data_IF_597121899714
#
_entry.id   IF_597121899714
#
_cell.length_a   1.000
_cell.length_b   1.000
_cell.length_c   1.000
_cell.angle_alpha   90.00
_cell.angle_beta   90.00
_cell.angle_gamma   90.00
#
_symmetry.space_group_name_H-M   'P 1'
#
loop_
_entity.id
_entity.type
_entity.pdbx_description
1 polymer ?
#
# COMPACT_ATOMS: atom_id res chain seq x y z
N UNK A 1 -19.99 2.40 -3.64
CA UNK A 1 -18.65 1.71 -3.81
C UNK A 1 -17.61 2.59 -4.56
N UNK A 2 -16.40 3.15 -3.94
CA UNK A 2 -15.67 4.06 -4.89
C UNK A 2 -14.50 2.67 -4.95
N UNK A 3 -13.69 2.85 -6.44
CA UNK A 3 -12.63 1.73 -7.30
C UNK A 3 -11.34 2.60 -7.82
N UNK A 4 -10.28 2.63 -7.29
CA UNK A 4 -9.37 2.92 -7.75
C UNK A 4 -8.47 1.87 -8.92
N UNK A 5 -9.17 1.96 -10.09
CA UNK A 5 -8.66 1.29 -11.33
C UNK A 5 -8.19 1.18 -12.15
N UNK A 6 -7.79 3.01 -12.24
CA UNK A 6 -7.10 3.53 -13.05
C UNK A 6 -5.80 3.79 -12.45
N UNK A 7 -4.78 4.31 -13.28
CA UNK A 7 -3.47 4.42 -12.09
C UNK A 7 -3.97 5.73 -11.95
N UNK A 8 -4.86 7.39 -12.55
CA UNK A 8 -5.55 7.98 -12.27
C UNK A 8 -6.57 8.20 -11.00
N UNK A 9 -6.89 7.33 -11.08
CA UNK A 9 -7.80 6.99 -9.59
C UNK A 9 -6.97 6.99 -8.53
N UNK A 10 -5.53 6.41 -8.48
CA UNK A 10 -5.16 6.40 -7.21
C UNK A 10 -4.02 7.82 -6.97
N UNK A 11 -4.46 8.89 -7.54
CA UNK A 11 -3.93 10.27 -7.37
C UNK A 11 -4.82 11.30 -6.46
N UNK A 12 -6.12 10.49 -5.89
CA UNK A 12 -7.15 11.03 -4.62
C UNK A 12 -6.35 10.93 -3.78
N UNK A 13 -5.85 9.86 -3.50
CA UNK A 13 -4.98 9.76 -2.10
C UNK A 13 -3.28 9.58 -2.34
N UNK A 14 -2.55 10.33 -3.28
CA UNK A 14 -0.68 10.63 -3.21
C UNK A 14 -0.70 11.36 -2.01
N UNK A 15 0.46 10.63 -1.42
CA UNK A 15 1.05 11.12 -0.18
C UNK A 15 0.02 10.44 1.05
N UNK A 16 -1.20 10.02 1.15
CA UNK A 16 -1.69 9.46 1.66
C UNK A 16 -1.45 7.51 2.77
N UNK A 17 -1.39 7.72 3.82
CA UNK A 17 -1.52 6.39 4.52
C UNK A 17 -2.20 5.85 4.44
N UNK A 18 -2.45 4.47 4.15
CA UNK A 18 -3.97 3.53 3.73
C UNK A 18 -3.96 2.52 4.25
N UNK A 19 -4.66 1.76 5.07
CA UNK A 19 -4.65 0.33 5.28
C UNK A 19 -5.08 -0.18 4.63
N UNK A 20 -4.70 -1.80 3.96
CA UNK A 20 -4.79 -3.00 3.06
C UNK A 20 -5.69 -3.86 4.46
N UNK A 21 -7.03 -4.16 4.19
CA UNK A 21 -7.95 -4.66 4.76
C UNK A 21 -8.27 -5.97 3.97
N UNK A 22 -7.83 -5.66 2.65
CA UNK A 22 -7.88 -7.59 1.74
C UNK A 22 -6.89 -7.26 0.94
N UNK A 23 -6.31 -8.37 0.56
CA UNK A 23 -5.32 -8.88 -0.34
C UNK A 23 -5.94 -9.73 -1.24
N UNK A 24 -6.64 -9.54 -2.45
CA UNK A 24 -7.02 -10.73 -3.79
C UNK A 24 -5.79 -10.68 -4.89
N UNK A 25 -5.12 -11.76 -4.68
CA UNK A 25 -4.28 -11.81 -5.77
C UNK A 25 -4.79 -12.14 -7.46
N UNK A 26 -5.08 -11.46 -8.34
CA UNK A 26 -5.38 -12.08 -9.45
C UNK A 26 -4.73 -12.93 -10.81
N UNK A 27 -3.42 -12.64 -10.49
CA UNK A 27 -1.60 -13.58 -10.83
C UNK A 27 -1.22 -14.09 -9.83
N UNK A 28 -0.22 -14.96 -9.92
CA UNK A 28 0.77 -15.76 -9.45
C UNK A 28 2.19 -15.64 -9.29
N UNK A 29 2.90 -15.57 -8.35
CA UNK A 29 4.64 -15.84 -8.50
C UNK A 29 4.93 -17.10 -8.21
N UNK A 30 5.36 -17.24 -9.17
CA UNK A 30 6.32 -19.15 -9.10
C UNK A 30 7.56 -18.78 -9.67
N UNK A 31 8.85 -19.42 -8.28
CA UNK A 31 9.85 -19.09 -9.09
C UNK A 31 10.22 -17.81 -9.16
N UNK A 32 10.07 -16.99 -8.93
CA UNK A 32 9.86 -15.26 -8.94
C UNK A 32 10.00 -14.79 -10.19
N UNK A 33 8.76 -15.66 -10.67
CA UNK A 33 8.21 -14.70 -12.11
C UNK A 33 6.79 -14.41 -12.24
N UNK A 34 6.06 -13.67 -12.23
CA UNK A 34 4.78 -13.58 -12.07
C UNK A 34 4.12 -14.05 -13.40
N UNK A 35 3.19 -14.82 -13.03
CA UNK A 35 2.40 -15.88 -14.22
C UNK A 35 1.35 -15.19 -13.95
N UNK A 36 0.23 -14.62 -15.22
CA UNK A 36 -0.24 -14.47 -15.37
C UNK A 36 -1.04 -14.19 -16.74
N UNK A 37 -2.06 -14.31 -17.15
CA UNK A 37 -2.91 -14.75 -18.51
C UNK A 37 -3.65 -13.47 -19.10
N UNK A 38 -3.61 -12.61 -18.26
CA UNK A 38 -4.01 -11.01 -18.88
C UNK A 38 -3.62 -10.29 -18.95
N UNK A 39 -3.30 -9.59 -20.24
CA UNK A 39 -2.59 -8.11 -19.92
C UNK A 39 -3.25 -7.01 -19.83
N UNK A 40 -4.65 -7.34 -19.60
CA UNK A 40 -5.63 -6.01 -19.39
C UNK A 40 -6.33 -5.69 -18.30
N UNK A 41 -6.03 -6.93 -17.25
CA UNK A 41 -6.57 -6.93 -15.94
C UNK A 41 -5.18 -6.45 -15.04
N UNK A 42 -5.73 -6.04 -13.72
CA UNK A 42 -4.67 -5.90 -12.63
C UNK A 42 -4.12 -6.60 -12.28
N UNK A 43 -2.76 -7.16 -11.44
CA UNK A 43 -2.43 -8.52 -11.08
C UNK A 43 -2.93 -8.33 -9.63
N UNK A 44 -3.53 -7.26 -9.17
CA UNK A 44 -4.45 -7.92 -8.10
C UNK A 44 -5.05 -6.82 -7.51
N UNK A 45 -5.85 -7.17 -6.45
CA UNK A 45 -7.11 -6.06 -5.97
C UNK A 45 -6.65 -5.63 -4.56
N UNK A 46 -6.47 -4.50 -3.94
CA UNK A 46 -6.85 -4.31 -2.57
C UNK A 46 -7.96 -3.75 -2.03
N UNK A 47 -8.27 -4.21 -1.44
CA UNK A 47 -9.65 -3.60 -0.11
C UNK A 47 -8.78 -2.77 1.16
N UNK A 48 -9.06 -1.15 0.95
CA UNK A 48 -8.28 -0.18 1.49
C UNK A 48 -9.29 0.54 2.31
N UNK A 49 -8.74 1.32 3.28
CA UNK A 49 -9.10 1.90 4.27
C UNK A 49 -8.27 3.16 4.04
N UNK A 50 -8.74 4.30 3.91
CA UNK A 50 -8.62 5.58 3.54
C UNK A 50 -9.37 6.84 3.83
N UNK A 51 -8.55 7.55 4.96
CA UNK A 51 -9.19 9.03 5.59
C UNK A 51 -9.89 9.80 4.53
N UNK A 52 -9.24 9.75 3.07
CA UNK A 52 -9.92 10.63 1.98
C UNK A 52 -11.15 9.62 1.41
N UNK A 53 -11.12 8.45 1.23
CA UNK A 53 -11.75 7.74 0.83
C UNK A 53 -13.01 6.97 1.52
N UNK A 54 -14.57 6.86 1.04
CA UNK A 54 -15.41 5.95 1.42
C UNK A 54 -14.85 4.65 2.08
N UNK A 55 -15.61 4.07 2.97
CA UNK A 55 -15.42 2.87 3.61
C UNK A 55 -15.20 1.85 2.38
N UNK A 56 -14.30 0.49 2.43
CA UNK A 56 -14.22 -0.47 1.65
C UNK A 56 -13.73 -0.14 -0.14
N UNK A 57 -13.31 1.00 -0.02
CA UNK A 57 -12.56 1.34 -1.88
C UNK A 57 -11.74 -0.22 -1.99
N UNK A 58 -11.92 -0.40 -3.02
CA UNK A 58 -10.99 -1.25 -3.88
C UNK A 58 -10.44 -0.45 -4.73
N UNK A 59 -9.09 -0.87 -4.65
CA UNK A 59 -7.58 -0.36 -5.85
C UNK A 59 -7.18 -1.48 -6.38
N UNK A 60 -7.41 -1.56 -7.94
CA UNK A 60 -6.14 -1.96 -8.84
C UNK A 60 -5.00 -1.71 -9.05
N UNK A 61 -4.14 -3.29 -8.48
CA UNK A 61 -2.44 -3.07 -8.60
C UNK A 61 -1.89 -3.41 -10.06
N UNK A 62 -1.64 -2.62 -11.16
CA UNK A 62 -1.10 -2.70 -12.60
C UNK A 62 -0.28 -2.91 -12.45
N UNK A 63 1.51 -2.35 -12.03
CA UNK A 63 2.63 -1.98 -11.44
C UNK A 63 3.09 -3.24 -11.03
N UNK A 64 3.96 -4.00 -12.21
CA UNK A 64 5.03 -5.04 -12.11
C UNK A 64 5.71 -5.38 -10.46
N UNK A 65 6.21 -4.41 -9.92
CA UNK A 65 7.01 -3.92 -8.69
C UNK A 65 6.00 -3.70 -7.71
N UNK A 66 5.26 -3.05 -7.76
CA UNK A 66 4.01 -2.64 -6.56
C UNK A 66 3.57 -4.02 -6.15
N UNK A 67 2.88 -4.64 -7.06
CA UNK A 67 2.45 -6.38 -6.58
C UNK A 67 3.53 -7.18 -6.17
N UNK A 68 4.38 -7.20 -7.23
CA UNK A 68 5.92 -8.18 -6.19
C UNK A 68 6.09 -7.87 -4.45
N UNK A 69 5.84 -6.74 -4.52
CA UNK A 69 6.07 -5.81 -2.86
C UNK A 69 5.13 -6.14 -2.06
N UNK A 70 3.80 -6.31 -2.84
CA UNK A 70 2.82 -6.63 -2.12
C UNK A 70 2.55 -7.97 -1.99
N UNK A 71 2.93 -8.66 -2.55
CA UNK A 71 2.87 -9.94 -2.37
C UNK A 71 3.92 -11.02 -1.92
N UNK A 72 4.70 -9.94 -1.53
CA UNK A 72 6.16 -10.86 -0.73
C UNK A 72 5.57 -10.56 0.95
N UNK A 73 4.81 -9.08 1.02
CA UNK A 73 4.53 -8.82 2.51
C UNK A 73 2.67 -9.66 2.52
N UNK A 74 2.19 -10.11 1.59
CA UNK A 74 0.80 -10.38 2.01
C UNK A 74 0.38 -11.93 1.67
N UNK A 75 1.48 -12.83 1.07
CA UNK A 75 1.06 -13.97 0.67
C UNK A 75 2.68 -14.95 0.92
N UNK A 76 3.75 -14.17 0.95
CA UNK A 76 4.95 -14.98 1.46
C UNK A 76 5.19 -14.50 2.98
N UNK A 77 4.88 -13.44 2.99
CA UNK A 77 5.19 -12.90 4.78
C UNK A 77 4.31 -13.57 5.19
N UNK A 78 4.81 -14.04 6.40
CA UNK A 78 3.74 -14.52 7.50
C UNK A 78 3.73 -13.74 8.77
N UNK A 79 2.43 -12.58 8.37
CA UNK A 79 1.52 -11.70 8.72
C UNK A 79 0.99 -12.29 9.74
N UNK A 80 1.13 -11.87 11.53
CA UNK A 80 0.61 -12.38 12.45
C UNK A 80 -0.23 -11.41 12.83
N UNK A 81 -1.63 -11.71 13.32
CA UNK A 81 -2.30 -11.33 13.80
C UNK A 81 -2.20 -9.85 14.60
N UNK A 82 -1.27 -9.87 14.97
CA UNK A 82 -0.49 -8.52 15.90
C UNK A 82 0.02 -7.19 14.63
N UNK A 83 -0.18 -7.42 13.80
CA UNK A 83 0.51 -6.66 12.42
C UNK A 83 -0.45 -6.97 11.63
N UNK A 84 -0.75 -5.39 10.66
CA UNK A 84 -1.25 -5.05 9.84
C UNK A 84 -0.60 -4.43 8.42
N UNK A 85 -0.81 -4.48 7.37
CA UNK A 85 -0.47 -3.93 6.04
C UNK A 85 -0.94 -2.72 5.56
N UNK A 86 0.03 -1.58 5.57
CA UNK A 86 -0.12 -0.46 5.27
C UNK A 86 0.34 0.33 3.87
N UNK A 87 -0.24 0.54 3.02
CA UNK A 87 0.31 1.62 1.97
C UNK A 87 0.28 3.21 1.77
N UNK A 88 1.56 3.72 0.89
CA UNK A 88 1.00 4.95 0.67
C UNK A 88 1.32 5.04 -1.12
N UNK A 89 0.21 5.49 -1.84
CA UNK A 89 0.59 5.93 -3.16
C UNK A 89 1.04 7.29 -3.10
N UNK A 90 2.64 7.21 -3.64
CA UNK A 90 3.49 8.91 -3.48
C UNK A 90 4.17 8.82 -4.91
N UNK A 91 3.33 9.15 -5.97
CA UNK A 91 3.84 9.33 -7.09
C UNK A 91 4.15 10.79 -7.14
N UNK A 92 4.00 11.59 -6.85
CA UNK A 92 4.19 13.13 -6.46
C UNK A 92 5.90 12.95 -6.29
N UNK A 93 6.16 11.93 -5.45
CA UNK A 93 7.64 12.14 -4.80
C UNK A 93 8.52 11.05 -5.55
N UNK A 94 8.21 11.12 -6.58
CA UNK A 94 9.02 10.42 -7.53
C UNK A 94 10.48 10.81 -7.87
N UNK A 95 11.78 10.72 -8.05
CA UNK A 95 12.65 11.24 -8.59
C UNK A 95 12.45 12.07 -9.66
N UNK A 96 13.47 13.19 -9.52
CA UNK A 96 13.13 13.50 -11.46
C UNK A 96 13.31 12.80 -12.72
N UNK A 97 13.47 12.31 -12.81
CA UNK A 97 13.79 11.46 -14.29
C UNK A 97 12.63 10.56 -13.97
N UNK A 98 12.55 9.65 -12.93
CA UNK A 98 11.05 9.10 -13.26
C UNK A 98 10.11 9.69 -13.19
N UNK A 99 9.88 11.12 -12.91
CA UNK A 99 8.74 12.06 -12.99
C UNK A 99 8.29 12.43 -14.53
N UNK A 100 8.96 11.86 -15.19
CA UNK A 100 8.65 11.89 -16.86
C UNK A 100 8.17 10.75 -17.48
N UNK A 101 8.29 9.71 -16.78
CA UNK A 101 8.03 8.31 -17.06
C UNK A 101 6.69 7.70 -16.21
N UNK A 102 6.49 8.96 -15.43
CA UNK A 102 5.28 8.37 -13.99
C UNK A 102 3.94 7.19 -14.25
N UNK A 103 3.90 7.54 -15.71
CA UNK A 103 2.95 6.08 -15.77
C UNK A 103 3.17 4.97 -15.75
N UNK A 104 4.59 4.69 -15.76
CA UNK A 104 5.05 3.20 -16.08
C UNK A 104 5.79 2.97 -14.43
N UNK A 105 6.27 3.95 -13.84
CA UNK A 105 6.74 3.79 -12.63
C UNK A 105 5.89 3.88 -11.46
N UNK A 106 6.45 2.41 -11.07
CA UNK A 106 5.89 2.16 -9.36
C UNK A 106 6.03 3.57 -8.13
N UNK A 107 4.55 2.85 -7.72
CA UNK A 107 4.03 4.05 -6.45
C UNK A 107 3.48 4.11 -5.37
N UNK A 108 3.78 2.60 -5.08
CA UNK A 108 3.34 2.18 -3.85
C UNK A 108 4.58 1.84 -2.89
N UNK A 109 4.54 2.33 -1.91
CA UNK A 109 5.42 2.13 -0.51
C UNK A 109 4.64 1.43 0.42
N UNK A 110 5.24 -0.15 0.48
CA UNK A 110 4.16 -1.00 1.28
C UNK A 110 5.08 -1.31 2.76
N UNK A 111 3.85 -1.08 3.79
CA UNK A 111 4.78 -1.09 5.21
C UNK A 111 3.57 -2.57 5.85
N UNK A 112 4.38 -2.76 6.62
CA UNK A 112 4.13 -3.83 8.10
C UNK A 112 4.41 -2.87 9.10
N UNK A 113 3.23 -2.73 9.91
CA UNK A 113 2.73 -1.95 10.91
C UNK A 113 2.38 -2.97 12.05
N UNK A 114 2.62 -2.18 13.67
CA UNK A 114 1.78 -3.20 14.34
C UNK A 114 0.22 -2.75 14.42
N UNK A 115 -0.76 -3.99 14.41
CA UNK A 115 -2.41 -4.16 14.53
C UNK A 115 -2.11 -2.37 15.44
N UNK A 116 -3.50 -2.08 15.21
CA UNK A 116 -3.82 -0.53 15.40
C UNK A 116 -2.92 0.77 15.51
N UNK A 117 -1.91 0.60 14.34
CA UNK A 117 -1.43 1.74 14.26
C UNK A 117 -2.14 2.76 13.28
N UNK A 118 -2.60 1.95 12.20
CA UNK A 118 -3.52 3.01 10.86
C UNK A 118 -4.14 3.62 12.45
N UNK A 119 -5.38 3.09 13.24
CA UNK A 119 -6.28 4.13 13.88
C UNK A 119 -5.65 5.21 14.82
N UNK A 120 -4.19 4.73 15.25
CA UNK A 120 -2.87 5.94 16.17
C UNK A 120 -2.47 6.89 15.02
N UNK A 121 -3.07 6.58 13.72
CA UNK A 121 -2.09 7.67 12.89
C UNK A 121 -3.66 8.49 11.99
N UNK A 122 -4.49 7.79 12.31
CA UNK A 122 -5.56 8.58 11.23
C UNK A 122 -6.64 9.50 12.47
N UNK A 123 -6.73 9.21 14.12
CA UNK A 123 -7.30 9.34 14.67
C UNK A 123 -6.57 9.75 16.01
N UNK A 124 -5.87 10.82 16.11
CA UNK A 124 -5.82 11.95 17.29
C UNK A 124 -6.11 11.48 18.65
N UNK A 125 -7.06 11.42 18.73
CA UNK A 125 -7.48 10.86 20.01
C UNK A 125 -7.85 9.36 20.22
N UNK A 126 -7.68 8.98 19.54
CA UNK A 126 -7.21 7.13 19.63
C UNK A 126 -5.66 6.98 20.02
N UNK A 127 -6.32 6.16 21.90
CA UNK A 127 -5.51 5.84 22.79
C UNK A 127 -4.60 7.48 23.44
N UNK A 128 -5.10 8.20 23.80
CA UNK A 128 -5.24 9.86 24.48
C UNK A 128 -4.08 9.01 25.24
N UNK A 129 -3.46 8.35 26.11
CA UNK A 129 -3.06 8.18 27.30
C UNK A 129 -1.33 7.71 26.69
N UNK A 130 -1.32 7.23 25.21
CA UNK A 130 -0.43 7.00 24.68
C UNK A 130 0.46 8.53 23.65
N UNK A 131 1.52 8.88 24.38
CA UNK A 131 2.00 9.90 24.50
C UNK A 131 3.29 10.16 23.69
N UNK A 132 3.87 11.21 23.38
CA UNK A 132 4.81 10.90 22.65
C UNK A 132 6.07 10.04 21.70
N UNK A 133 7.22 9.83 22.19
CA UNK A 133 8.11 8.55 21.80
C UNK A 133 7.02 7.36 21.68
N UNK A 134 6.39 6.94 23.22
CA UNK A 134 5.53 5.66 22.98
C UNK A 134 4.88 6.13 21.84
N UNK A 135 3.89 7.20 21.55
CA UNK A 135 2.92 6.73 20.37
C UNK A 135 3.89 6.92 19.08
N UNK A 136 4.97 7.71 18.66
CA UNK A 136 5.72 7.64 17.54
C UNK A 136 6.10 6.25 17.25
N UNK A 137 6.53 5.68 18.12
CA UNK A 137 7.37 3.92 17.82
C UNK A 137 6.05 3.00 17.58
N UNK A 138 4.71 3.53 18.16
CA UNK A 138 3.48 2.71 17.43
C UNK A 138 3.33 2.83 16.42
N UNK A 139 3.23 4.14 16.34
CA UNK A 139 2.66 4.48 14.30
C UNK A 139 3.67 4.06 13.30
N UNK A 140 4.87 3.97 14.03
CA UNK A 140 6.10 3.53 12.78
C UNK A 140 5.76 2.40 12.29
N UNK A 141 6.55 1.95 11.01
CA UNK A 141 6.69 0.60 10.62
C UNK A 141 7.90 -0.35 11.13
N UNK A 142 7.11 -1.52 11.04
CA UNK A 142 8.03 -2.28 11.85
C UNK A 142 9.40 -2.66 10.50
N UNK A 143 9.08 -2.92 9.07
CA UNK A 143 9.11 -2.64 8.31
C UNK A 143 8.68 -2.45 6.75
N UNK A 144 9.96 -1.65 5.81
CA UNK A 144 9.12 -1.37 4.85
C UNK A 144 9.92 -1.66 3.53
N UNK A 145 8.92 -1.46 2.41
CA UNK A 145 9.55 -2.27 1.29
C UNK A 145 9.04 -0.77 0.28
N UNK A 146 10.59 0.28 0.23
CA UNK A 146 10.09 1.56 -0.92
C UNK A 146 10.99 1.09 -2.38
N UNK A 147 9.71 1.08 -3.05
CA UNK A 147 10.63 1.53 -4.72
C UNK A 147 11.89 2.42 -4.97
N UNK A 148 12.88 1.89 -5.34
CA UNK A 148 14.44 3.07 -5.40
C UNK A 148 13.87 4.26 -6.35
N UNK A 149 12.69 4.08 -6.56
CA UNK A 149 12.19 5.29 -7.43
C UNK A 149 11.39 6.23 -7.10
N UNK A 150 11.20 5.82 -5.79
CA UNK A 150 10.77 7.14 -5.27
C UNK A 150 11.54 7.24 -3.78
N UNK A 151 11.20 8.89 -3.46
CA UNK A 151 12.36 9.56 -2.49
C UNK A 151 12.05 9.78 -1.04
#
# INVERSE_FOLDING_TARGET
MSNLITESDWAAIDGEICQITKFTPLAKIIGGKIIDKSLSKPYALVTLQCPRLPRDTVGGITHKLDFMHLWAVCVEGQLTTAEEVHIAWTKSSLKMPAKLFSRFMPGLAVMICKAGAYELITDPQCQPDLTGEARFKAQMPITQIIPDVLK
#
